data_IF_757924623445
#
_entry.id   IF_757924623445
#
_cell.length_a   1.000
_cell.length_b   1.000
_cell.length_c   1.000
_cell.angle_alpha   90.00
_cell.angle_beta   90.00
_cell.angle_gamma   90.00
#
_symmetry.space_group_name_H-M   'P 1'
#
loop_
_entity.id
_entity.type
_entity.pdbx_description
1 polymer ?
#
# COMPACT_ATOMS: atom_id res chain seq x y z
N UNK A 1 8.30 9.91 10.89
CA UNK A 1 6.73 11.04 11.08
C UNK A 1 5.84 9.13 10.83
N UNK A 2 4.91 9.09 11.11
CA UNK A 2 4.24 7.90 11.47
C UNK A 2 3.57 7.58 9.52
N UNK A 3 4.82 7.33 8.94
CA UNK A 3 4.20 6.61 7.92
C UNK A 3 3.04 5.71 7.68
N UNK A 4 2.10 5.57 8.83
CA UNK A 4 1.18 4.65 9.15
C UNK A 4 0.00 5.84 8.46
N UNK A 5 -0.46 6.87 8.36
CA UNK A 5 -1.23 7.68 7.97
C UNK A 5 -0.59 8.60 7.08
N UNK A 6 -0.02 8.67 6.12
CA UNK A 6 -0.02 9.53 5.13
C UNK A 6 0.80 8.66 3.68
N UNK A 7 0.57 9.19 2.71
CA UNK A 7 1.05 8.24 1.34
C UNK A 7 2.40 8.52 1.37
N UNK A 8 2.48 6.75 0.96
CA UNK A 8 4.20 6.43 0.88
C UNK A 8 4.48 6.47 -0.99
N UNK A 9 5.36 6.92 -0.98
CA UNK A 9 5.73 6.58 -2.67
C UNK A 9 7.29 5.64 -2.25
N UNK A 10 7.26 5.54 -3.74
CA UNK A 10 8.46 4.63 -3.86
C UNK A 10 9.84 5.44 -3.69
N UNK A 11 10.42 6.33 -3.17
CA UNK A 11 11.36 6.77 -2.96
C UNK A 11 11.55 6.73 -1.72
N UNK A 12 10.46 7.14 -0.64
CA UNK A 12 10.65 7.23 0.43
C UNK A 12 10.40 5.69 1.38
N UNK A 13 10.08 4.94 0.80
CA UNK A 13 9.81 3.44 0.74
C UNK A 13 11.33 2.62 0.63
N UNK A 14 12.01 3.01 -0.46
CA UNK A 14 13.13 2.54 -0.48
C UNK A 14 14.03 2.92 0.14
N UNK A 15 14.70 3.97 0.73
CA UNK A 15 15.33 5.40 1.30
C UNK A 15 14.85 4.60 2.72
N UNK A 16 14.14 4.11 3.00
CA UNK A 16 13.93 2.98 4.74
C UNK A 16 14.29 2.04 4.59
N UNK A 17 14.04 1.22 3.70
CA UNK A 17 14.39 -0.10 3.34
C UNK A 17 14.64 -0.47 1.74
N UNK A 18 15.98 -0.95 1.38
CA UNK A 18 16.55 -0.96 -0.05
C UNK A 18 15.46 -2.79 -0.62
N UNK A 19 14.50 -2.50 -0.34
CA UNK A 19 13.68 -3.93 -0.83
C UNK A 19 11.89 -3.04 -1.59
N UNK A 20 11.78 -3.98 -2.39
CA UNK A 20 10.31 -3.48 -2.95
C UNK A 20 9.75 -4.83 -3.11
N UNK A 21 8.44 -4.99 -2.41
CA UNK A 21 7.48 -6.23 -2.98
C UNK A 21 6.59 -5.93 -3.91
N UNK A 22 5.85 -6.24 -4.77
CA UNK A 22 5.28 -6.88 -5.25
C UNK A 22 3.39 -7.43 -5.14
N UNK A 23 2.99 -7.72 -5.33
CA UNK A 23 1.71 -7.73 -4.48
C UNK A 23 0.23 -7.48 -6.06
N UNK A 24 -0.60 -8.79 -5.87
CA UNK A 24 -1.59 -8.68 -7.09
C UNK A 24 -3.25 -8.26 -5.99
N UNK A 25 -3.82 -7.25 -6.54
CA UNK A 25 -4.99 -6.99 -5.92
C UNK A 25 -6.00 -8.40 -6.20
N UNK A 26 -6.19 -8.78 -5.23
CA UNK A 26 -7.37 -9.65 -5.02
C UNK A 26 -8.45 -9.60 -4.84
N UNK A 27 -8.64 -8.53 -4.02
CA UNK A 27 -9.74 -7.60 -3.77
C UNK A 27 -10.37 -6.33 -3.77
N UNK A 28 -10.45 -6.03 -4.89
CA UNK A 28 -10.82 -4.65 -5.37
C UNK A 28 -12.64 -4.11 -4.84
N UNK A 29 -13.01 -4.86 -4.45
CA UNK A 29 -14.67 -4.44 -3.79
C UNK A 29 -14.43 -3.49 -2.68
N UNK A 30 -15.78 -2.57 -2.37
CA UNK A 30 -16.13 -1.95 -1.64
C UNK A 30 -15.55 -0.95 -1.09
N UNK A 31 -14.71 0.03 -2.57
CA UNK A 31 -14.29 1.33 -2.47
C UNK A 31 -15.41 2.60 -1.41
N UNK A 32 -15.06 3.10 -0.22
CA UNK A 32 -15.22 3.88 0.22
C UNK A 32 -15.94 4.69 -0.44
N UNK A 33 -17.33 5.54 -0.24
CA UNK A 33 -17.93 6.46 -0.96
C UNK A 33 -17.14 7.58 -0.71
N UNK A 34 -16.80 7.61 0.43
CA UNK A 34 -15.49 9.37 0.52
C UNK A 34 -14.28 8.90 0.28
N UNK A 35 -13.65 7.93 -0.31
CA UNK A 35 -12.32 7.58 -0.87
C UNK A 35 -11.83 8.30 -1.64
N UNK A 36 -11.09 9.24 -1.83
CA UNK A 36 -10.45 10.32 -2.63
C UNK A 36 -9.18 9.79 -2.91
N UNK A 37 -8.83 9.92 -4.69
CA UNK A 37 -7.78 9.44 -4.87
C UNK A 37 -7.42 8.05 -5.72
N UNK A 38 -6.38 7.38 -5.88
CA UNK A 38 -6.46 6.04 -6.87
C UNK A 38 -7.08 4.97 -5.59
N UNK A 39 -7.49 3.95 -6.64
CA UNK A 39 -7.64 2.33 -5.87
C UNK A 39 -7.65 1.42 -6.45
N UNK A 40 -7.55 0.66 -6.26
CA UNK A 40 -6.76 -1.07 -7.14
C UNK A 40 -7.41 -1.06 -8.05
N UNK A 41 -7.38 -2.18 -8.88
CA UNK A 41 -8.00 -2.69 -9.68
C UNK A 41 -7.52 -4.60 -9.92
N UNK A 42 -8.86 -5.08 -9.68
CA UNK A 42 -8.95 -6.45 -9.30
C UNK A 42 -7.63 -7.35 -10.49
N UNK A 43 -6.48 -7.97 -10.11
CA UNK A 43 -5.68 -9.15 -10.66
C UNK A 43 -4.66 -7.58 -11.48
N UNK A 44 -4.10 -6.70 -11.48
CA UNK A 44 -3.59 -5.86 -11.23
C UNK A 44 -2.20 -5.72 -10.39
N UNK A 45 -1.11 -6.02 -10.52
CA UNK A 45 0.51 -5.76 -10.04
C UNK A 45 0.59 -4.83 -9.24
N UNK A 46 0.68 -3.97 -8.12
CA UNK A 46 1.56 -3.28 -7.69
C UNK A 46 2.95 -3.44 -7.09
N UNK A 47 3.77 -2.13 -7.45
CA UNK A 47 4.57 -2.02 -6.25
C UNK A 47 4.40 -1.10 -5.19
N UNK A 48 4.37 -2.69 -3.73
CA UNK A 48 4.16 -1.92 -2.40
C UNK A 48 4.95 -2.21 -1.68
N UNK A 49 4.32 -1.91 -0.56
CA UNK A 49 5.46 -1.67 0.95
C UNK A 49 3.75 -2.33 1.98
N UNK A 50 4.61 -3.31 2.37
CA UNK A 50 4.06 -3.73 3.96
C UNK A 50 4.40 -2.76 5.19
N UNK A 51 3.46 -2.38 5.72
CA UNK A 51 3.89 -1.34 7.54
C UNK A 51 2.82 -1.80 8.22
N UNK A 52 3.59 -2.26 9.35
CA UNK A 52 2.70 -2.09 10.61
C UNK A 52 2.13 -1.06 11.24
N UNK A 53 0.55 -1.00 11.03
CA UNK A 53 0.06 -0.18 11.76
C UNK A 53 -0.17 -0.24 13.21
N UNK A 54 -0.03 0.82 13.82
CA UNK A 54 -0.06 0.37 15.94
C UNK A 54 -1.43 1.11 15.68
N UNK A 55 -2.42 1.92 15.07
CA UNK A 55 -3.57 2.35 15.26
C UNK A 55 -4.24 1.18 14.96
N UNK A 56 -4.24 0.64 14.10
CA UNK A 56 -5.41 -0.90 13.35
C UNK A 56 -5.19 -2.15 13.95
N UNK A 57 -3.60 -2.30 14.68
CA UNK A 57 -3.63 -3.26 15.05
C UNK A 57 -3.10 -4.64 14.40
N UNK A 58 -2.91 -4.13 12.72
CA UNK A 58 -2.41 -5.10 11.38
C UNK A 58 -1.52 -4.27 10.85
N UNK A 59 -1.15 -5.10 9.85
CA UNK A 59 -0.20 -4.78 8.86
C UNK A 59 -0.93 -3.76 7.38
N UNK A 60 -0.95 -3.06 7.00
CA UNK A 60 -1.67 -2.07 5.98
C UNK A 60 -0.53 -1.77 4.73
N UNK A 61 -1.02 -2.33 3.65
CA UNK A 61 -0.11 -2.47 2.23
C UNK A 61 -0.09 -0.92 2.06
N UNK A 62 0.49 -0.43 1.74
CA UNK A 62 0.73 0.78 0.40
C UNK A 62 1.36 0.47 -0.77
N UNK A 63 0.00 1.29 -1.49
CA UNK A 63 0.74 1.02 -3.06
C UNK A 63 1.40 2.26 -3.59
N UNK A 64 2.74 2.01 -3.77
CA UNK A 64 4.00 3.01 -3.45
C UNK A 64 3.37 4.24 -5.07
N UNK A 65 3.01 3.51 -6.03
CA UNK A 65 2.82 4.59 -7.09
C UNK A 65 1.05 5.17 -7.08
N UNK A 66 0.31 5.10 -5.87
CA UNK A 66 -1.06 5.75 -5.68
C UNK A 66 -1.03 6.98 -4.87
N UNK A 67 -2.01 7.44 -5.30
CA UNK A 67 -2.19 9.00 -3.93
C UNK A 67 -3.63 8.61 -3.58
N UNK A 68 -3.89 9.35 -2.10
CA UNK A 68 -5.05 9.34 -1.60
C UNK A 68 -5.15 10.70 -0.71
N UNK A 69 -5.64 11.03 -0.54
CA UNK A 69 -6.45 12.40 0.62
C UNK A 69 -6.73 11.35 1.84
N UNK A 70 -6.98 12.33 2.67
CA UNK A 70 -7.17 11.98 4.34
C UNK A 70 -8.80 11.29 4.26
N UNK A 71 -9.62 10.92 5.39
CA UNK A 71 -8.91 9.78 5.87
C UNK A 71 -8.10 8.88 5.24
N UNK A 72 -8.27 8.06 3.67
CA UNK A 72 -7.88 6.93 3.36
C UNK A 72 -6.68 7.42 1.96
N UNK A 73 -5.14 7.21 2.71
CA UNK A 73 -4.38 7.27 1.86
C UNK A 73 -3.77 6.08 0.82
N UNK A 74 -2.73 6.03 0.35
CA UNK A 74 -2.48 4.91 -0.38
C UNK A 74 -1.98 3.77 0.40
N UNK A 75 -2.72 3.63 1.77
CA UNK A 75 -2.64 2.34 2.78
C UNK A 75 -3.93 1.57 2.54
N UNK A 76 -3.62 0.33 2.41
CA UNK A 76 -4.88 -0.32 2.31
C UNK A 76 -4.79 -1.75 3.19
N UNK A 77 -6.13 -1.85 3.53
CA UNK A 77 -5.85 -3.59 4.39
C UNK A 77 -5.33 -4.39 3.31
N UNK A 78 -4.85 -5.63 4.14
CA UNK A 78 -3.55 -6.80 3.47
C UNK A 78 -4.29 -7.76 2.58
N UNK A 79 -5.77 -7.82 3.20
CA UNK A 79 -6.78 -8.91 2.77
C UNK A 79 -7.17 -8.67 0.84
N UNK A 80 -6.53 -7.56 1.08
CA UNK A 80 -7.12 -7.21 -0.97
C UNK A 80 -5.87 -7.37 -1.26
N UNK A 81 -4.93 -8.01 -1.25
CA UNK A 81 -3.66 -7.93 -1.86
C UNK A 81 -2.93 -9.46 -1.38
N UNK A 82 -2.03 -9.67 -2.26
CA UNK A 82 -1.13 -11.33 -2.45
C UNK A 82 0.36 -11.07 -3.00
N UNK A 83 0.88 -10.59 -1.69
CA UNK A 83 2.37 -10.65 -1.95
C UNK A 83 3.03 -11.45 -3.23
N UNK A 84 3.81 -11.25 -4.01
CA UNK A 84 4.35 -12.67 -4.54
C UNK A 84 5.45 -12.53 -5.35
N UNK A 85 6.22 -11.55 -4.99
CA UNK A 85 7.52 -11.30 -4.56
C UNK A 85 7.79 -10.47 -4.36
N UNK A 86 9.47 -10.88 -3.56
CA UNK A 86 10.12 -9.37 -2.72
C UNK A 86 11.50 -9.53 -3.59
N UNK A 87 11.97 -7.80 -3.41
CA UNK A 87 13.15 -7.48 -4.64
C UNK A 87 13.72 -6.44 -3.72
N UNK A 88 15.47 -7.38 -3.30
CA UNK A 88 16.26 -6.46 -2.77
C UNK A 88 17.37 -5.65 -3.95
N UNK A 89 17.23 -4.43 -3.65
CA UNK A 89 18.15 -3.84 -4.68
C UNK A 89 19.58 -3.35 -3.93
N UNK A 90 20.06 -4.18 -3.73
CA UNK A 90 21.13 -4.05 -3.41
C UNK A 90 22.13 -5.20 -4.40
#
# INVERSE_FOLDING_TARGET
MSHEVANLDMAAATRHLPVVHYAYCTDASDRPLNHRGDWPEEGKLYPVRVVPSRLEGMELVHVLTFEGEAPYYNAFGPQRFAVVAEVWLN
#
